data_IF_593410007677
#
_entry.id   IF_593410007677
#
_cell.length_a   1.000
_cell.length_b   1.000
_cell.length_c   1.000
_cell.angle_alpha   90.00
_cell.angle_beta   90.00
_cell.angle_gamma   90.00
#
_symmetry.space_group_name_H-M   'P 1'
#
loop_
_entity.id
_entity.type
_entity.pdbx_description
1 polymer ?
#
# COMPACT_ATOMS: atom_id res chain seq x y z
N UNK A 1 -26.45 12.90 5.61
CA UNK A 1 -24.88 13.21 5.35
C UNK A 1 -24.76 12.62 4.61
N UNK A 2 -24.15 14.00 3.56
CA UNK A 2 -24.46 13.84 2.10
C UNK A 2 -22.96 13.41 1.64
N UNK A 3 -22.67 12.51 0.51
CA UNK A 3 -21.75 13.00 -0.44
C UNK A 3 -20.41 12.97 -0.34
N UNK A 4 -19.73 11.81 -0.93
CA UNK A 4 -19.36 11.47 -2.10
C UNK A 4 -18.75 10.24 -2.84
N UNK A 5 -19.47 9.87 -3.58
CA UNK A 5 -18.68 9.11 -4.89
C UNK A 5 -17.64 9.67 -5.20
N UNK A 6 -16.44 9.90 -5.22
CA UNK A 6 -15.75 10.49 -5.89
C UNK A 6 -14.82 9.95 -6.77
N UNK A 7 -15.21 10.28 -8.19
CA UNK A 7 -14.33 9.57 -9.01
C UNK A 7 -13.18 9.27 -8.68
N UNK A 8 -13.05 8.08 -9.13
CA UNK A 8 -11.81 6.83 -9.02
C UNK A 8 -10.76 8.13 -9.89
N UNK A 9 -10.15 8.84 -9.06
CA UNK A 9 -8.68 9.10 -9.51
C UNK A 9 -7.87 8.09 -8.47
N UNK A 10 -6.84 7.22 -9.09
CA UNK A 10 -6.09 6.38 -8.42
C UNK A 10 -5.66 7.30 -7.18
N UNK A 11 -6.03 6.74 -6.03
CA UNK A 11 -5.70 6.97 -5.07
C UNK A 11 -4.44 6.60 -4.57
N UNK A 12 -3.78 7.67 -4.24
CA UNK A 12 -2.40 7.48 -3.78
C UNK A 12 -1.85 7.82 -2.49
N UNK A 13 -1.37 6.59 -1.67
CA UNK A 13 -1.04 7.07 -0.27
C UNK A 13 0.34 6.54 0.14
N UNK A 14 0.35 7.58 1.02
CA UNK A 14 1.88 7.61 1.61
C UNK A 14 2.12 6.29 2.49
N UNK A 15 3.57 6.24 2.52
CA UNK A 15 4.00 4.56 3.47
C UNK A 15 2.92 4.76 4.71
N UNK A 16 3.16 6.23 5.30
CA UNK A 16 2.17 6.23 6.60
C UNK A 16 0.68 5.89 6.79
N UNK A 17 0.04 6.26 5.90
CA UNK A 17 -1.29 5.95 5.44
C UNK A 17 -1.48 4.35 5.50
N UNK A 18 -0.60 3.90 4.37
CA UNK A 18 -0.59 2.40 4.45
C UNK A 18 -0.21 1.18 5.55
N UNK A 19 0.56 2.10 6.70
CA UNK A 19 0.72 1.50 8.17
C UNK A 19 0.08 1.67 8.90
N UNK A 20 -0.86 2.74 8.58
CA UNK A 20 -2.05 3.27 9.26
C UNK A 20 -3.16 2.49 9.10
N UNK A 21 -3.55 2.43 7.36
CA UNK A 21 -4.62 1.37 7.38
C UNK A 21 -5.13 -0.07 7.70
N UNK A 22 -6.25 -0.60 7.88
CA UNK A 22 -6.43 -1.67 8.24
C UNK A 22 -6.57 -2.78 6.91
N UNK A 23 -6.38 -2.50 5.50
CA UNK A 23 -6.62 -2.98 4.53
C UNK A 23 -5.44 -3.61 4.50
N UNK A 24 -4.35 -3.77 4.94
CA UNK A 24 -3.18 -4.83 4.99
C UNK A 24 -2.63 -5.45 6.46
N UNK A 25 -2.31 -6.49 6.60
CA UNK A 25 -1.92 -7.67 7.48
C UNK A 25 -0.61 -6.86 8.29
N UNK A 26 -0.55 -6.93 9.36
CA UNK A 26 0.88 -6.75 10.51
C UNK A 26 2.14 -7.35 9.32
N UNK A 27 2.45 -8.27 8.92
CA UNK A 27 3.26 -8.71 7.89
C UNK A 27 3.75 -7.77 6.55
N UNK A 28 2.30 -7.80 5.78
CA UNK A 28 1.96 -6.97 4.74
C UNK A 28 2.62 -5.34 4.48
N UNK A 29 2.31 -4.97 6.05
CA UNK A 29 2.98 -3.49 6.92
C UNK A 29 4.08 -3.49 6.66
N UNK A 30 4.81 -4.20 7.45
CA UNK A 30 6.13 -4.34 7.63
C UNK A 30 6.85 -4.77 5.98
N UNK A 31 6.22 -5.62 4.98
CA UNK A 31 7.00 -5.47 4.12
C UNK A 31 6.71 -4.18 3.11
N UNK A 32 5.91 -3.56 2.60
CA UNK A 32 5.46 -1.85 2.66
C UNK A 32 6.51 -0.78 3.82
N UNK A 33 7.03 -1.10 4.75
CA UNK A 33 7.78 -0.37 5.51
C UNK A 33 8.85 -0.53 4.55
N UNK A 34 9.51 -1.57 4.78
CA UNK A 34 10.44 -1.75 4.16
C UNK A 34 10.78 -1.38 2.90
N UNK A 35 9.95 -1.60 1.40
CA UNK A 35 9.36 -1.54 0.51
C UNK A 35 9.08 0.01 -0.10
N UNK A 36 8.17 0.75 0.74
CA UNK A 36 7.93 2.25 0.78
C UNK A 36 8.67 3.20 0.85
N UNK A 37 9.34 3.96 0.55
CA UNK A 37 9.69 5.43 0.50
C UNK A 37 8.76 6.06 1.62
N UNK A 38 9.47 6.81 2.06
CA UNK A 38 8.66 7.81 2.95
C UNK A 38 8.44 9.18 1.91
N UNK A 39 9.37 9.67 0.91
CA UNK A 39 8.80 10.89 0.19
C UNK A 39 8.30 10.51 -1.17
N UNK A 40 7.95 9.04 -1.19
CA UNK A 40 6.94 8.64 -2.61
C UNK A 40 5.65 7.75 -1.82
N UNK A 41 4.61 8.48 -3.09
CA UNK A 41 3.24 7.84 -2.95
C UNK A 41 3.29 6.71 -3.76
N UNK A 42 1.95 5.75 -3.33
CA UNK A 42 1.84 4.36 -3.97
C UNK A 42 0.34 4.45 -4.00
N UNK A 43 -0.31 3.49 -5.18
CA UNK A 43 -1.68 3.13 -4.83
C UNK A 43 -1.49 1.96 -4.42
N UNK A 44 -2.69 1.85 -3.61
CA UNK A 44 -3.02 0.39 -3.66
C UNK A 44 -2.81 -0.86 -4.03
N UNK A 45 -2.88 -0.97 -5.69
CA UNK A 45 -2.34 -1.84 -6.33
C UNK A 45 -0.93 -2.06 -6.37
N UNK A 46 -0.37 -0.88 -6.85
CA UNK A 46 1.47 -0.71 -6.69
C UNK A 46 2.03 -1.65 -4.97
N UNK A 47 1.48 -1.07 -3.75
CA UNK A 47 1.61 -1.74 -3.05
C UNK A 47 1.53 -3.38 -2.48
N UNK A 48 0.41 -3.86 -3.15
CA UNK A 48 -0.11 -5.18 -3.68
C UNK A 48 0.94 -5.68 -4.21
N UNK A 49 1.20 -5.62 -5.31
CA UNK A 49 2.37 -6.03 -6.52
C UNK A 49 3.89 -5.85 -5.97
N UNK A 50 4.01 -4.63 -4.81
CA UNK A 50 5.28 -4.77 -4.31
C UNK A 50 5.72 -5.57 -3.20
N UNK A 51 4.43 -6.24 -2.46
CA UNK A 51 4.24 -7.30 -1.54
C UNK A 51 4.44 -8.55 -2.02
N UNK A 52 3.83 -8.62 -3.19
CA UNK A 52 3.56 -10.32 -4.01
C UNK A 52 5.03 -9.72 -4.93
N UNK A 53 5.89 -8.93 -5.04
CA UNK A 53 6.97 -9.36 -5.70
C UNK A 53 8.31 -9.98 -4.52
N UNK A 54 8.58 -9.27 -3.41
CA UNK A 54 8.93 -9.73 -2.06
C UNK A 54 8.41 -11.12 -1.75
N UNK A 55 7.38 -11.44 -1.55
CA UNK A 55 7.09 -12.66 -1.29
C UNK A 55 7.39 -13.76 -2.30
N UNK A 56 7.19 -13.67 -4.03
CA UNK A 56 7.80 -14.50 -4.83
C UNK A 56 9.54 -14.42 -4.59
N UNK A 57 10.18 -13.47 -4.63
CA UNK A 57 11.38 -13.23 -4.24
C UNK A 57 12.03 -13.93 -2.60
N UNK A 58 11.31 -14.12 -1.87
CA UNK A 58 12.09 -15.27 -0.30
C UNK A 58 11.46 -16.77 -0.95
N UNK A 59 10.66 -17.21 -2.08
CA UNK A 59 10.72 -18.51 -2.56
C UNK A 59 11.35 -19.03 -3.14
N UNK A 60 12.40 -18.26 -3.37
CA UNK A 60 13.29 -18.91 -4.74
C UNK A 60 14.66 -18.74 -4.25
#
# INVERSE_FOLDING_TARGET
MSKTKQAVKPAVFSKAQFLESKQFTTMQKQLLSVVLKDDETYTCEQAKQLIEDLLNREVR
#
